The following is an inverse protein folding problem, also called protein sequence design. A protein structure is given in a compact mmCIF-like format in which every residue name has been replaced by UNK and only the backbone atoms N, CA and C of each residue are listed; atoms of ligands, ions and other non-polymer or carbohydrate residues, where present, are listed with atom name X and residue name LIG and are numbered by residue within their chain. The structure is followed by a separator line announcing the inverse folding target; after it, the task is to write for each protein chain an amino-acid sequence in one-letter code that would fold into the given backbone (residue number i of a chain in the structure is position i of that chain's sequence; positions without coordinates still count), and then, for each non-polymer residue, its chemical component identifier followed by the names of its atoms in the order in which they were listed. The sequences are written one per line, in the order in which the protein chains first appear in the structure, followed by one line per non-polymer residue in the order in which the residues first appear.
data_IF_240781481431
#
_entry.id   IF_240781481431
#
_cell.length_a   1.000
_cell.length_b   1.000
_cell.length_c   1.000
_cell.angle_alpha   90.00
_cell.angle_beta   90.00
_cell.angle_gamma   90.00
#
_symmetry.space_group_name_H-M   'P 1'
#
loop_
_entity.id
_entity.type
_entity.pdbx_description
1 polymer ?
#
# COMPACT_ATOMS: atom_id res chain seq x y z
N UNK A 1 -28.06 3.89 -4.25
CA UNK A 1 -28.39 5.60 -5.10
C UNK A 1 -28.15 5.03 -6.56
N UNK A 2 -28.84 5.47 -6.97
CA UNK A 2 -28.60 5.51 -9.10
C UNK A 2 -27.95 6.68 -9.04
N UNK A 3 -26.97 6.60 -9.90
CA UNK A 3 -26.22 7.64 -10.52
C UNK A 3 -25.30 8.51 -9.76
N UNK A 4 -24.80 7.84 -8.41
CA UNK A 4 -23.95 8.61 -7.49
C UNK A 4 -22.78 8.60 -8.34
N UNK A 5 -21.85 10.28 -8.75
CA UNK A 5 -20.72 10.43 -8.92
C UNK A 5 -19.97 11.12 -8.45
N UNK A 6 -18.48 11.09 -7.82
CA UNK A 6 -17.51 11.34 -6.71
C UNK A 6 -16.59 12.49 -7.55
N UNK A 7 -16.59 13.28 -6.77
CA UNK A 7 -15.56 15.01 -7.47
C UNK A 7 -14.82 14.69 -6.20
N UNK A 8 -13.20 14.08 -6.92
CA UNK A 8 -12.16 14.12 -5.25
C UNK A 8 -11.46 15.33 -5.34
N UNK A 9 -11.27 16.30 -4.27
CA UNK A 9 -10.22 17.57 -4.51
C UNK A 9 -9.24 17.03 -4.29
N UNK A 10 -8.17 17.11 -4.92
CA UNK A 10 -6.54 17.02 -4.85
C UNK A 10 -5.84 17.93 -5.88
N UNK A 11 -6.51 19.56 -6.09
CA UNK A 11 -5.96 20.37 -6.86
C UNK A 11 -4.79 21.02 -5.43
N UNK A 12 -4.86 21.21 -4.99
CA UNK A 12 -4.43 21.84 -3.66
C UNK A 12 -2.73 21.66 -3.64
N UNK A 13 -2.01 22.68 -3.70
CA UNK A 13 -0.57 22.32 -3.49
C UNK A 13 0.22 22.33 -2.67
N UNK A 14 -0.60 22.11 -1.23
CA UNK A 14 -0.18 20.90 0.22
C UNK A 14 1.75 22.08 0.63
N UNK A 15 1.74 22.74 0.55
CA UNK A 15 2.97 23.56 0.74
C UNK A 15 3.89 23.57 2.45
N UNK A 16 2.39 22.70 2.97
CA UNK A 16 3.04 22.78 4.69
C UNK A 16 3.65 21.41 5.20
N UNK A 17 3.22 20.01 3.78
CA UNK A 17 4.25 19.18 3.48
C UNK A 17 5.57 19.11 3.20
N UNK A 18 6.47 20.13 2.72
CA UNK A 18 7.39 20.61 2.27
C UNK A 18 8.32 19.21 1.42
N UNK A 19 7.48 19.11 0.24
CA UNK A 19 8.14 17.80 -0.45
C UNK A 19 7.55 18.10 -1.79
N UNK A 20 8.91 17.12 -2.63
CA UNK A 20 8.40 17.47 -4.22
C UNK A 20 7.65 16.57 -4.60
N UNK A 21 6.68 15.43 -3.90
CA UNK A 21 5.87 14.80 -4.14
C UNK A 21 4.45 15.37 -3.53
N UNK A 22 3.45 15.72 -5.08
CA UNK A 22 1.88 16.11 -4.14
C UNK A 22 1.33 15.36 -3.23
N UNK A 23 0.99 16.71 -2.30
CA UNK A 23 0.48 16.16 -0.95
C UNK A 23 -0.52 14.96 -0.98
N UNK A 24 -1.27 14.81 -2.08
CA UNK A 24 -2.56 13.43 -2.05
C UNK A 24 -1.42 12.11 -2.45
N UNK A 25 -0.36 12.44 -3.19
CA UNK A 25 0.44 10.99 -3.76
C UNK A 25 1.56 10.05 -2.40
N UNK A 26 1.11 11.02 -1.27
CA UNK A 26 1.73 10.53 -0.17
C UNK A 26 1.16 9.32 0.02
N UNK A 27 1.87 8.32 0.69
CA UNK A 27 0.81 7.20 1.25
C UNK A 27 1.20 6.90 2.77
N UNK A 28 -0.16 6.16 2.95
CA UNK A 28 -0.72 5.87 4.22
C UNK A 28 -0.30 4.15 4.36
N UNK A 29 0.48 3.66 5.09
CA UNK A 29 1.49 2.69 4.65
C UNK A 29 2.03 2.20 3.49
N UNK A 30 1.39 1.40 2.49
CA UNK A 30 1.60 1.18 0.98
C UNK A 30 0.85 1.93 -0.15
N UNK A 31 -0.21 2.62 0.26
CA UNK A 31 -1.20 2.91 -0.91
C UNK A 31 -1.21 4.61 -0.50
N UNK A 32 -1.22 4.96 -1.58
CA UNK A 32 -1.62 6.52 -1.93
C UNK A 32 -2.86 7.60 -0.85
N UNK A 33 -2.56 8.28 -0.27
CA UNK A 33 -4.00 8.97 0.17
C UNK A 33 -4.88 9.20 -0.83
N UNK A 34 -5.10 9.71 -1.88
CA UNK A 34 -6.06 9.67 -2.76
C UNK A 34 -6.31 8.37 -3.37
N UNK A 35 -5.64 7.10 -3.28
CA UNK A 35 -5.66 5.88 -3.76
C UNK A 35 -6.72 5.17 -2.80
N UNK A 36 -6.59 5.50 -1.49
CA UNK A 36 -7.81 5.22 -0.32
C UNK A 36 -9.51 6.01 -0.30
N UNK A 37 -9.08 6.74 -1.24
CA UNK A 37 -10.75 8.19 -1.63
C UNK A 37 -11.13 7.51 -2.81
N UNK A 38 -10.22 7.16 -3.32
CA UNK A 38 -10.85 6.23 -4.60
C UNK A 38 -11.48 4.80 -4.52
N UNK A 39 -10.85 3.82 -3.35
CA UNK A 39 -11.62 3.01 -3.51
C UNK A 39 -12.53 2.70 -2.29
N UNK A 40 -12.60 3.66 -1.41
CA UNK A 40 -13.60 3.97 -0.73
C UNK A 40 -15.11 4.12 -1.16
N UNK A 41 -14.50 5.21 -2.57
CA UNK A 41 -15.79 5.48 -3.59
C UNK A 41 -16.22 4.74 -4.33
N UNK A 42 -15.70 3.71 -4.67
CA UNK A 42 -15.80 2.51 -5.46
C UNK A 42 -16.69 1.42 -4.43
N UNK A 43 -15.95 0.75 -3.62
CA UNK A 43 -16.80 -0.09 -2.47
C UNK A 43 -17.89 0.57 -2.24
N UNK A 44 -18.68 2.03 -2.18
CA UNK A 44 -19.40 2.28 -1.82
C UNK A 44 -20.31 2.42 -2.82
N UNK A 45 -19.66 1.90 -4.35
CA UNK A 45 -21.04 1.60 -5.25
C UNK A 45 -20.79 2.93 -6.42
N UNK A 46 -19.64 3.73 -6.11
CA UNK A 46 -19.65 5.01 -7.40
C UNK A 46 -19.03 4.29 -8.65
N UNK A 47 -18.94 4.04 -9.73
CA UNK A 47 -18.97 4.44 -11.36
C UNK A 47 -18.19 4.82 -11.66
N UNK A 48 -18.88 6.68 -11.34
CA UNK A 48 -18.54 7.42 -11.64
C UNK A 48 -17.17 8.52 -11.33
N UNK A 49 -16.01 8.73 -11.31
CA UNK A 49 -14.95 9.41 -10.22
C UNK A 49 -14.17 10.02 -11.04
N UNK A 50 -14.07 12.04 -10.56
CA UNK A 50 -13.51 12.77 -11.35
C UNK A 50 -12.72 13.34 -10.53
N UNK A 51 -11.29 13.17 -10.56
CA UNK A 51 -10.65 13.42 -9.66
C UNK A 51 -9.91 15.47 -10.54
N UNK A 52 -10.15 15.73 -9.52
CA UNK A 52 -10.19 17.31 -9.48
C UNK A 52 -8.07 17.50 -9.41
N UNK A 53 -7.36 17.77 -10.39
CA UNK A 53 -5.93 17.94 -10.14
C UNK A 53 -5.52 19.97 -10.34
N UNK A 54 -4.70 19.98 -9.51
CA UNK A 54 -3.76 21.34 -9.78
C UNK A 54 -2.24 21.22 -10.27
N UNK A 55 -1.77 21.81 -9.43
CA UNK A 55 -0.19 22.47 -9.32
C UNK A 55 0.41 20.46 -9.55
N UNK A 56 1.19 20.26 -10.15
CA UNK A 56 2.30 19.18 -10.35
C UNK A 56 1.12 17.47 -11.05
N UNK A 57 0.02 18.40 -11.81
CA UNK A 57 -1.07 17.50 -12.16
C UNK A 57 -0.70 15.91 -13.28
N UNK A 58 0.70 16.52 -13.91
CA UNK A 58 0.89 15.41 -14.47
C UNK A 58 1.41 14.27 -13.82
N UNK A 59 2.08 14.27 -12.42
CA UNK A 59 2.35 13.31 -11.83
C UNK A 59 1.15 12.88 -11.16
N UNK A 60 0.07 13.49 -11.13
CA UNK A 60 -1.51 12.65 -10.07
C UNK A 60 -1.69 11.95 -11.20
N UNK A 61 -2.13 13.25 -12.47
CA UNK A 61 -2.91 11.45 -13.26
C UNK A 61 -2.06 10.28 -13.54
N UNK A 62 -0.80 10.61 -14.39
CA UNK A 62 0.45 9.15 -14.45
C UNK A 62 -0.11 8.36 -12.88
N UNK A 63 0.71 8.60 -12.17
CA UNK A 63 0.14 7.68 -11.22
C UNK A 63 -0.83 6.62 -10.72
N UNK A 64 -2.03 7.80 -11.03
CA UNK A 64 -3.53 7.31 -10.57
C UNK A 64 -4.01 6.46 -11.93
N UNK A 65 -3.50 6.83 -13.07
CA UNK A 65 -3.91 6.55 -14.15
C UNK A 65 -3.36 4.56 -14.42
N UNK A 66 -1.99 4.40 -13.37
CA UNK A 66 -1.28 3.25 -13.73
C UNK A 66 -1.57 2.65 -12.87
N UNK A 67 -2.48 2.91 -11.35
CA UNK A 67 -3.21 1.74 -10.66
C UNK A 67 -4.62 2.07 -10.85
N UNK A 68 -5.53 2.72 -11.37
CA UNK A 68 -7.00 2.92 -11.20
C UNK A 68 -7.28 2.67 -13.10
N UNK A 69 -8.46 2.11 -13.13
CA UNK A 69 -9.32 2.24 -14.37
C UNK A 69 -10.00 2.82 -14.58
N UNK A 70 -10.68 4.01 -15.68
CA UNK A 70 -11.92 4.70 -15.43
C UNK A 70 -11.71 5.77 -14.85
N UNK A 71 -10.77 6.39 -14.29
CA UNK A 71 -10.72 7.60 -13.65
C UNK A 71 -11.13 8.77 -14.63
N UNK A 72 -11.57 9.64 -14.56
CA UNK A 72 -11.83 10.91 -14.94
C UNK A 72 -10.41 12.16 -14.60
N UNK A 73 -10.40 13.17 -14.98
CA UNK A 73 -9.48 14.21 -14.24
C UNK A 73 -10.26 15.53 -14.60
N UNK A 74 -10.23 16.43 -14.53
CA UNK A 74 -10.29 17.90 -14.11
C UNK A 74 -9.66 18.54 -13.75
N UNK A 75 -8.96 19.65 -14.62
CA UNK A 75 -7.86 20.71 -13.87
C UNK A 75 -8.08 22.26 -13.81
N UNK A 76 -8.09 22.10 -12.37
CA UNK A 76 -7.88 23.50 -11.72
C UNK A 76 -6.71 24.04 -12.03
N UNK A 77 -6.26 24.85 -13.07
CA UNK A 77 -5.40 25.52 -13.70
C UNK A 77 -5.24 26.81 -12.30
N UNK A 78 -5.39 27.57 -11.85
CA UNK A 78 -5.84 28.52 -10.92
C UNK A 78 -6.58 27.98 -9.80
N UNK A 79 -5.77 27.72 -8.42
CA UNK A 79 -6.55 27.64 -7.35
C UNK A 79 -7.08 28.56 -6.35
N UNK A 80 -8.67 29.22 -6.90
CA UNK A 80 -9.61 30.48 -6.49
C UNK A 80 -10.31 29.66 -5.70
N UNK A 81 -9.99 28.39 -4.44
CA UNK A 81 -11.16 27.65 -3.74
C UNK A 81 -11.74 26.42 -4.17
N UNK A 82 -12.49 26.05 -3.42
CA UNK A 82 -13.08 24.87 -3.20
C UNK A 82 -14.02 24.66 -4.17
N UNK A 83 -15.11 25.53 -4.11
CA UNK A 83 -15.82 25.78 -5.00
C UNK A 83 -15.44 25.86 -6.59
N UNK A 84 -14.70 26.88 -6.32
CA UNK A 84 -13.55 26.87 -8.15
C UNK A 84 -13.49 25.57 -8.00
N UNK A 85 -12.72 24.67 -7.56
CA UNK A 85 -12.31 23.12 -7.92
C UNK A 85 -13.66 22.63 -8.61
N UNK A 86 -14.21 22.36 -7.52
CA UNK A 86 -15.53 21.43 -8.06
C UNK A 86 -16.56 22.13 -9.63
N UNK A 87 -16.56 23.20 -9.83
CA UNK A 87 -17.30 23.76 -10.86
C UNK A 87 -16.25 23.28 -12.03
N UNK A 88 -14.42 23.37 -11.77
CA UNK A 88 -14.06 22.88 -13.08
C UNK A 88 -14.08 21.08 -13.35
N UNK A 89 -14.93 20.38 -12.69
CA UNK A 89 -15.73 18.84 -13.04
C UNK A 89 -16.74 18.85 -14.54
N UNK A 90 -16.65 20.63 -14.68
CA UNK A 90 -17.52 20.50 -15.88
C UNK A 90 -19.42 19.63 -16.19
N UNK A 91 -19.27 19.49 -17.08
CA UNK A 91 -20.20 18.38 -17.44
C UNK A 91 -20.31 17.39 -16.75
N UNK A 92 -20.01 16.49 -16.35
CA UNK A 92 -19.69 15.48 -14.74
C UNK A 92 -20.57 15.68 -13.77
N UNK A 93 -20.29 17.57 -13.84
CA UNK A 93 -21.43 17.79 -12.20
C UNK A 93 -23.11 18.29 -12.56
N UNK A 94 -23.01 17.49 -14.17
CA UNK A 94 -24.59 18.49 -14.53
C UNK A 94 -26.06 17.34 -14.01
N UNK A 95 -25.61 16.18 -13.79
CA UNK A 95 -26.87 15.30 -13.33
C UNK A 95 -26.14 14.22 -12.24
N UNK A 96 -27.35 13.68 -11.64
CA UNK A 96 -27.35 12.68 -10.89
C UNK A 96 -26.96 13.36 -9.02
N UNK A 97 -26.40 12.32 -8.41
CA UNK A 97 -25.99 12.97 -6.95
C UNK A 97 -24.52 12.87 -7.05
N UNK A 98 -24.03 14.38 -6.66
CA UNK A 98 -22.38 15.01 -6.64
C UNK A 98 -21.70 14.51 -5.31
N UNK A 99 -21.16 13.45 -4.92
CA UNK A 99 -20.44 13.32 -4.01
C UNK A 99 -19.59 14.30 -4.20
N UNK A 100 -18.87 14.90 -2.80
CA UNK A 100 -17.44 16.08 -3.00
C UNK A 100 -16.63 15.12 -1.93
N UNK A 101 -16.00 14.93 -1.99
CA UNK A 101 -14.44 14.24 -1.12
C UNK A 101 -12.99 15.01 -1.22
N UNK A 102 -12.40 14.67 -0.52
CA UNK A 102 -10.99 15.81 -0.31
C UNK A 102 -10.02 14.84 -0.57
N UNK A 103 -9.06 14.42 -1.16
CA UNK A 103 -7.95 13.66 -1.75
C UNK A 103 -6.79 13.43 -0.51
N UNK A 104 -7.09 14.17 0.50
CA UNK A 104 -6.41 13.89 2.00
C UNK A 104 -6.86 13.58 2.42
N UNK A 105 -8.30 13.03 2.87
CA UNK A 105 -8.68 12.32 4.03
C UNK A 105 -8.91 10.93 3.82
N UNK A 106 -7.58 10.12 3.50
CA UNK A 106 -7.34 8.84 3.34
C UNK A 106 -8.46 8.05 4.83
N UNK A 107 -9.19 8.07 5.20
CA UNK A 107 -9.57 7.36 6.47
C UNK A 107 -11.09 6.87 6.33
N UNK A 108 -11.17 7.91 5.01
CA UNK A 108 -12.92 8.30 4.89
C UNK A 108 -13.41 6.07 4.42
N UNK A 109 -14.19 5.64 5.04
CA UNK A 109 -14.68 4.80 4.66
C UNK A 109 -15.86 4.58 3.59
N UNK A 110 -16.37 3.16 2.99
CA UNK A 110 -17.23 2.95 2.28
C UNK A 110 -18.19 3.11 2.63
N UNK A 111 -18.49 2.56 4.08
CA UNK A 111 -19.40 2.26 4.93
C UNK A 111 -20.40 4.08 5.37
N UNK A 112 -19.62 4.88 5.96
CA UNK A 112 -19.26 6.55 5.64
C UNK A 112 -20.24 6.58 5.04
N UNK A 113 -19.59 6.39 3.83
CA UNK A 113 -19.82 7.12 2.05
C UNK A 113 -21.45 6.42 2.24
N UNK A 114 -22.06 5.48 2.40
CA UNK A 114 -22.98 4.88 2.21
C UNK A 114 -24.19 5.68 3.14
N UNK A 115 -24.10 5.79 4.12
CA UNK A 115 -24.88 6.21 5.35
C UNK A 115 -25.41 7.43 4.79
N UNK A 116 -24.19 8.21 4.40
CA UNK A 116 -24.41 9.60 4.22
C UNK A 116 -25.27 9.66 2.58
N UNK A 117 -24.98 8.61 1.65
CA UNK A 117 -26.18 8.32 0.29
C UNK A 117 -27.36 8.03 1.14
N UNK A 118 -27.32 7.40 1.83
CA UNK A 118 -28.81 7.14 2.43
C UNK A 118 -29.84 8.03 3.07
N UNK A 119 -28.80 8.83 3.99
CA UNK A 119 -29.12 10.13 4.64
C UNK A 119 -29.96 11.22 3.72
N UNK A 120 -28.86 11.12 2.67
CA UNK A 120 -29.30 12.50 1.46
C UNK A 120 -30.46 11.59 0.73
N UNK A 121 -30.64 10.93 -0.01
CA UNK A 121 -31.62 10.43 -0.01
C UNK A 121 -32.93 10.11 0.45
N UNK A 122 -33.10 9.54 1.78
CA UNK A 122 -33.96 9.71 2.63
C UNK A 122 -35.01 11.05 2.39
N UNK A 123 -33.98 11.93 2.93
CA UNK A 123 -34.48 12.90 3.23
C UNK A 123 -34.57 13.60 2.34
N UNK A 124 -34.67 13.54 0.89
CA UNK A 124 -34.79 13.90 -0.12
C UNK A 124 -34.25 15.53 -0.26
N UNK A 125 -33.04 15.60 0.53
CA UNK A 125 -32.12 16.63 0.56
C UNK A 125 -31.40 17.36 -0.34
N UNK A 126 -31.41 19.04 -0.80
CA UNK A 126 -30.75 19.24 -1.75
C UNK A 126 -28.93 19.37 -1.87
N UNK A 127 -29.08 19.39 -0.63
CA UNK A 127 -27.09 18.87 0.05
C UNK A 127 -27.38 18.16 1.41
N UNK A 128 -26.25 17.26 1.55
CA UNK A 128 -26.30 16.76 2.55
C UNK A 128 -24.56 16.90 2.93
N UNK A 129 -24.15 17.44 4.30
CA UNK A 129 -22.69 17.45 4.81
C UNK A 129 -22.38 16.71 6.02
N UNK A 130 -21.10 16.28 5.69
CA UNK A 130 -21.20 15.33 7.08
C UNK A 130 -20.12 16.57 8.24
N UNK A 131 -20.50 16.25 9.80
CA UNK A 131 -20.00 17.60 10.37
C UNK A 131 -19.33 16.67 11.69
N UNK A 132 -18.62 16.92 12.43
CA UNK A 132 -17.82 16.33 13.33
C UNK A 132 -17.52 17.02 14.51
N UNK A 133 -17.90 16.68 15.83
CA UNK A 133 -17.76 17.66 17.17
C UNK A 133 -16.42 17.01 17.76
N UNK A 134 -15.54 17.89 17.97
CA UNK A 134 -13.82 17.69 18.08
C UNK A 134 -13.81 18.65 19.77
N UNK A 135 -12.72 18.57 20.14
CA UNK A 135 -12.45 19.03 21.27
C UNK A 135 -11.70 20.68 20.58
N UNK A 136 -10.52 20.54 19.73
CA UNK A 136 -9.99 21.93 19.09
C UNK A 136 -10.65 22.22 17.97
N UNK A 137 -11.60 22.86 17.55
CA UNK A 137 -12.37 23.19 16.27
C UNK A 137 -10.90 24.10 15.47
N UNK A 138 -9.83 24.64 16.00
CA UNK A 138 -8.97 25.67 14.91
C UNK A 138 -8.60 24.97 13.95
N UNK A 139 -8.77 25.40 12.54
CA UNK A 139 -8.71 25.20 11.24
C UNK A 139 -9.76 24.96 10.52
N UNK A 140 -10.68 24.08 10.94
CA UNK A 140 -12.28 23.79 10.10
C UNK A 140 -13.31 24.52 9.95
N UNK A 141 -13.90 24.95 8.88
CA UNK A 141 -15.27 25.50 8.76
C UNK A 141 -16.40 24.83 10.17
N UNK A 142 -17.00 26.22 10.78
CA UNK A 142 -17.79 26.07 11.73
C UNK A 142 -19.40 26.05 11.24
N UNK A 143 -19.54 24.93 11.73
CA UNK A 143 -21.57 24.36 11.35
C UNK A 143 -21.89 25.30 12.44
N UNK A 144 -22.74 26.21 12.01
CA UNK A 144 -23.56 27.24 12.88
C UNK A 144 -25.32 26.36 12.47
N UNK A 145 -25.82 26.48 13.50
CA UNK A 145 -27.25 26.10 13.42
C UNK A 145 -28.32 26.87 14.10
N UNK A 146 -29.65 26.93 13.67
CA UNK A 146 -30.66 27.56 14.03
C UNK A 146 -31.67 26.92 14.65
N UNK A 147 -32.11 26.80 15.77
CA UNK A 147 -32.78 25.91 16.61
C UNK A 147 -33.18 24.38 15.98
N UNK A 148 -31.39 23.78 15.88
CA UNK A 148 -31.56 22.62 15.79
C UNK A 148 -31.23 22.70 13.75
N UNK A 149 -31.71 23.67 13.06
CA UNK A 149 -31.46 23.53 11.90
C UNK A 149 -30.60 24.01 11.50
N UNK A 150 -30.13 23.67 10.09
CA UNK A 150 -28.67 23.85 9.41
C UNK A 150 -28.87 25.76 9.30
N UNK A 151 -27.93 26.41 9.49
CA UNK A 151 -27.76 28.01 9.19
C UNK A 151 -26.65 28.03 7.94
N UNK A 152 -25.67 28.08 8.21
CA UNK A 152 -24.52 28.43 7.62
C UNK A 152 -23.28 27.94 8.09
N UNK A 153 -22.14 27.63 7.13
CA UNK A 153 -20.75 27.04 7.31
C UNK A 153 -20.01 28.64 7.76
N UNK A 154 -19.31 28.88 8.67
CA UNK A 154 -18.05 29.53 8.81
C UNK A 154 -16.64 29.39 8.53
N UNK A 155 -15.71 29.78 7.82
CA UNK A 155 -14.32 29.60 7.64
C UNK A 155 -13.79 29.78 8.61
N UNK A 156 -12.70 29.23 9.05
CA UNK A 156 -12.17 30.02 10.44
C UNK A 156 -11.76 31.04 10.71
N UNK A 157 -11.27 31.74 9.33
CA UNK A 157 -11.21 33.17 8.93
C UNK A 157 -11.66 33.98 9.21
N UNK A 158 -13.51 33.62 9.01
CA UNK A 158 -14.33 34.67 9.00
C UNK A 158 -15.57 34.69 10.15
N UNK A 159 -14.84 33.81 11.19
CA UNK A 159 -15.74 33.28 12.37
C UNK A 159 -15.60 34.44 13.20
N UNK A 160 -16.26 35.45 14.04
CA UNK A 160 -16.09 35.59 15.06
C UNK A 160 -15.98 35.48 16.47
N UNK A 161 -16.12 35.92 17.38
CA UNK A 161 -15.56 35.22 18.91
C UNK A 161 -16.79 34.24 19.44
N UNK A 162 -17.90 34.54 18.98
CA UNK A 162 -18.91 33.57 19.91
C UNK A 162 -18.75 32.07 18.18
N UNK A 163 -18.62 32.13 17.45
CA UNK A 163 -18.78 31.57 16.04
C UNK A 163 -17.24 30.32 16.27
N UNK A 164 -16.25 30.97 16.72
CA UNK A 164 -14.68 30.27 16.70
C UNK A 164 -14.85 29.37 17.97
N UNK A 165 -15.63 29.88 18.98
CA UNK A 165 -16.33 28.49 20.05
C UNK A 165 -17.15 27.44 19.64
N UNK A 166 -17.86 27.02 18.49
CA UNK A 166 -18.81 26.12 17.88
C UNK A 166 -17.55 25.04 18.04
N UNK A 167 -17.93 24.18 18.61
CA UNK A 167 -17.32 22.83 18.59
C UNK A 167 -17.49 21.69 17.44
N UNK A 168 -18.50 22.04 16.96
CA UNK A 168 -19.31 21.04 15.71
C UNK A 168 -18.38 21.86 14.27
N UNK A 169 -18.11 21.02 13.64
CA UNK A 169 -16.96 21.27 12.01
C UNK A 169 -17.53 20.73 11.20
N UNK A 170 -17.31 21.41 9.91
CA UNK A 170 -17.17 20.93 8.74
C UNK A 170 -15.83 19.86 8.30
N UNK A 171 -16.45 18.78 7.87
CA UNK A 171 -15.35 17.88 7.23
C UNK A 171 -14.84 18.21 6.12
N UNK A 172 -15.62 19.22 4.92
CA UNK A 172 -15.22 18.97 3.64
C UNK A 172 -16.29 17.68 3.04
N UNK A 173 -16.96 16.92 3.49
CA UNK A 173 -17.57 15.83 3.09
C UNK A 173 -19.27 16.59 2.56
N UNK A 174 -19.44 16.35 0.94
CA UNK A 174 -20.71 16.70 0.84
C UNK A 174 -21.47 15.81 -0.12
N UNK A 175 -22.70 15.21 -0.32
CA UNK A 175 -23.56 15.13 -1.73
C UNK A 175 -24.66 15.95 -1.96
N UNK A 176 -24.47 16.35 -3.44
CA UNK A 176 -25.33 17.39 -3.81
C UNK A 176 -26.32 16.95 -4.97
N UNK A 177 -27.46 17.31 -4.58
CA UNK A 177 -28.33 17.11 -6.06
C UNK A 177 -27.69 18.11 -7.21
N UNK A 178 -27.10 17.75 -8.42
CA UNK A 178 -26.47 18.15 -9.53
C UNK A 178 -27.36 19.67 -9.33
N UNK A 179 -28.73 19.90 -10.09
CA UNK A 179 -29.40 20.78 -10.38
C UNK A 179 -29.43 22.31 -8.95
N UNK A 180 -29.65 21.45 -7.22
CA UNK A 180 -29.30 22.55 -6.63
C UNK A 180 -27.39 23.10 -6.54
N UNK A 181 -26.54 21.93 -6.98
CA UNK A 181 -25.22 22.19 -7.02
C UNK A 181 -24.87 23.64 -8.06
N UNK A 182 -25.56 23.10 -9.61
CA UNK A 182 -24.93 24.02 -10.13
C UNK A 182 -26.09 25.75 -10.22
N UNK A 183 -26.94 25.37 -9.75
CA UNK A 183 -27.75 27.26 -9.35
C UNK A 183 -27.38 27.35 -8.30
N UNK A 184 -26.75 26.91 -7.17
CA UNK A 184 -25.81 27.92 -6.60
C UNK A 184 -24.44 28.43 -6.93
N UNK A 185 -23.77 27.73 -7.78
CA UNK A 185 -22.49 28.18 -8.40
C UNK A 185 -23.02 29.50 -9.14
N UNK A 186 -24.19 29.64 -9.81
CA UNK A 186 -24.23 30.73 -10.56
C UNK A 186 -24.10 32.04 -9.47
N UNK A 187 -24.68 31.79 -8.34
CA UNK A 187 -24.73 32.97 -7.49
C UNK A 187 -23.53 32.85 -6.46
N UNK A 188 -22.35 32.04 -6.85
CA UNK A 188 -21.04 31.76 -5.42
C UNK A 188 -20.46 33.13 -5.63
N UNK A 189 -20.07 33.99 -4.77
CA UNK A 189 -19.04 34.94 -4.68
C UNK A 189 -17.87 34.57 -4.36
N UNK A 190 -17.02 35.47 -4.31
CA UNK A 190 -15.33 35.56 -3.65
C UNK A 190 -15.09 36.72 -2.23
N UNK A 191 -16.39 37.30 -1.67
CA UNK A 191 -16.56 38.34 -1.00
C UNK A 191 -16.40 37.36 0.51
N UNK A 192 -15.44 37.05 0.78
CA UNK A 192 -14.49 37.04 1.81
C UNK A 192 -13.02 37.07 2.40
N UNK A 193 -13.01 36.87 3.50
CA UNK A 193 -11.16 37.20 3.86
C UNK A 193 -10.34 36.57 2.98
N UNK A 194 -10.76 35.60 2.44
CA UNK A 194 -9.61 34.81 1.15
C UNK A 194 -9.85 35.41 0.33
N UNK A 195 -10.99 36.08 -0.52
CA UNK A 195 -11.13 36.24 -1.88
C UNK A 195 -11.61 34.84 -2.99
N UNK A 196 -11.67 33.93 -2.01
CA UNK A 196 -12.07 32.58 -2.66
C UNK A 196 -13.50 32.06 -3.11
N UNK A 197 -13.75 31.30 -4.02
CA UNK A 197 -14.74 30.50 -3.89
C UNK A 197 -14.53 29.20 -2.92
N UNK A 198 -15.81 29.45 -2.13
CA UNK A 198 -16.10 28.42 -0.98
C UNK A 198 -17.22 27.90 -1.57
N UNK A 199 -16.90 26.29 -1.38
CA UNK A 199 -17.88 25.55 -1.50
C UNK A 199 -18.92 25.36 -0.05
N UNK A 200 -18.30 25.88 1.09
CA UNK A 200 -19.28 25.90 2.35
C UNK A 200 -20.58 26.53 1.72
N UNK A 201 -20.14 28.06 1.28
CA UNK A 201 -20.95 28.71 0.97
C UNK A 201 -22.60 28.56 -0.27
N UNK A 202 -22.12 27.83 -0.66
CA UNK A 202 -22.84 26.62 -1.73
C UNK A 202 -24.61 26.33 -1.04
N UNK A 203 -24.33 25.82 0.60
CA UNK A 203 -25.08 25.30 1.48
C UNK A 203 -26.33 26.61 2.00
N UNK A 204 -25.86 27.72 2.22
CA UNK A 204 -26.53 28.67 2.67
C UNK A 204 -27.44 28.68 1.24
N UNK A 205 -26.59 29.25 0.18
CA UNK A 205 -27.61 29.65 -1.33
C UNK A 205 -28.50 28.68 -1.27
N UNK A 206 -28.07 27.44 -1.35
CA UNK A 206 -29.46 26.26 -1.25
C UNK A 206 -30.54 26.51 -0.31
N UNK A 207 -30.09 26.55 0.79
CA UNK A 207 -31.25 27.07 2.06
C UNK A 207 -31.76 28.01 1.29
N UNK A 208 -31.30 29.30 0.93
CA UNK A 208 -32.13 30.41 0.31
C UNK A 208 -32.88 30.23 -0.55
N UNK A 209 -32.58 29.07 -1.26
CA UNK A 209 -33.22 29.19 -2.89
C UNK A 209 -34.95 28.00 -2.18
N UNK A 210 -34.73 27.28 -0.74
CA UNK A 210 -35.75 26.88 -0.74
C UNK A 210 -35.22 25.25 -0.53
N UNK A 211 -34.27 25.28 -0.77
CA UNK A 211 -33.30 23.79 -0.85
C UNK A 211 -33.63 23.16 0.64
N UNK A 212 -33.60 22.17 0.87
CA UNK A 212 -32.99 21.47 2.04
C UNK A 212 -31.70 20.90 2.38
N UNK A 213 -31.42 21.05 3.36
CA UNK A 213 -30.16 21.15 3.85
C UNK A 213 -30.05 20.06 5.25
N UNK A 214 -29.45 19.04 4.96
CA UNK A 214 -29.07 17.82 5.32
C UNK A 214 -28.13 17.54 6.05
N UNK A 215 -27.63 17.55 7.83
CA UNK A 215 -26.72 17.36 8.55
C UNK A 215 -26.51 15.67 8.98
N UNK A 216 -24.87 15.34 8.68
CA UNK A 216 -24.76 14.11 9.29
C UNK A 216 -23.72 14.05 10.37
N UNK A 217 -23.50 14.18 11.71
CA UNK A 217 -22.93 13.82 12.10
C UNK A 217 -22.24 12.83 12.47
N UNK A 218 -20.67 12.60 12.28
CA UNK A 218 -19.46 11.41 11.83
C UNK A 218 -19.98 11.07 13.68
N UNK A 219 -20.04 9.56 13.23
CA UNK A 219 -19.78 8.36 14.40
C UNK A 219 -18.04 8.50 15.01
N UNK A 220 -17.15 8.48 14.05
CA UNK A 220 -15.90 8.69 14.16
C UNK A 220 -15.07 9.71 13.50
N UNK A 221 -14.84 10.73 14.64
CA UNK A 221 -14.13 11.56 13.85
C UNK A 221 -12.65 11.29 13.18
N UNK A 222 -12.03 10.11 13.37
CA UNK A 222 -10.62 10.11 12.28
C UNK A 222 -11.00 9.69 11.48
N UNK A 223 -11.64 9.55 11.07
CA UNK A 223 -12.08 9.02 9.48
C UNK A 223 -11.98 10.73 8.82
N UNK A 224 -12.56 11.61 9.17
CA UNK A 224 -12.09 12.86 8.10
C UNK A 224 -10.98 13.82 8.68
N UNK A 225 -10.08 12.60 9.09
CA UNK A 225 -8.64 13.89 9.97
C UNK A 225 -7.78 13.94 8.48
N UNK A 226 -7.94 15.29 7.75
CA UNK A 226 -7.01 16.00 6.89
C UNK A 226 -5.59 15.53 6.79
N UNK A 227 -5.19 15.11 6.17
CA UNK A 227 -3.37 15.25 6.03
C UNK A 227 -2.75 16.50 5.01
N UNK A 228 -2.85 17.11 6.57
CA UNK A 228 -1.94 18.55 5.68
C UNK A 228 -0.32 19.03 5.99
N UNK A 229 0.25 17.33 7.00
CA UNK A 229 1.63 18.00 7.31
C UNK A 229 2.04 16.62 7.68
N UNK A 230 3.50 16.22 7.69
CA UNK A 230 3.93 15.24 8.11
C UNK A 230 3.91 14.53 9.34
N UNK A 231 3.54 15.34 9.80
CA UNK A 231 3.16 15.12 11.63
C UNK A 231 1.34 14.12 11.48
N UNK A 232 0.95 15.18 10.74
CA UNK A 232 -0.97 14.00 9.93
C UNK A 232 -0.62 13.02 9.26
N UNK A 233 0.64 12.82 8.64
CA UNK A 233 0.76 11.67 7.82
C UNK A 233 1.08 10.48 8.75
N UNK A 234 1.83 10.72 9.65
CA UNK A 234 2.47 10.05 10.58
C UNK A 234 0.60 9.79 11.53
N UNK A 235 -0.09 10.74 11.94
CA UNK A 235 -1.06 9.95 12.64
C UNK A 235 -2.30 9.13 11.81
N UNK A 236 -2.31 9.36 10.64
CA UNK A 236 -3.28 8.64 9.25
C UNK A 236 -2.48 7.61 9.32
N UNK A 237 -1.06 7.14 9.45
CA UNK A 237 -0.61 5.46 9.08
C UNK A 237 -0.84 5.16 10.57
N UNK A 238 -0.75 5.37 11.74
CA UNK A 238 -1.02 4.97 13.18
C UNK A 238 -2.61 4.82 12.76
N UNK A 239 -3.73 5.48 12.23
CA UNK A 239 -4.66 5.07 12.93
C UNK A 239 -5.15 3.81 11.98
N UNK A 240 -4.57 4.21 10.36
CA UNK A 240 -5.01 3.08 9.69
C UNK A 240 -4.23 1.80 9.72
N UNK A 241 -3.05 1.77 10.47
CA UNK A 241 -2.29 0.62 10.87
C UNK A 241 -3.18 0.02 12.23
N UNK A 242 -3.83 0.55 12.52
CA UNK A 242 -4.80 0.35 14.20
C UNK A 242 -5.89 -0.90 13.27
N UNK A 243 -6.62 -0.09 12.34
CA UNK A 243 -7.74 -0.53 11.51
C UNK A 243 -6.89 -1.95 11.41
N UNK A 244 -6.13 -1.71 10.34
CA UNK A 244 -6.15 -3.23 9.45
C UNK A 244 -5.92 -4.22 10.50
N UNK A 245 -4.77 -3.76 11.24
CA UNK A 245 -4.52 -4.79 12.24
C UNK A 245 -5.88 -5.19 13.50
N UNK A 246 -6.40 -4.46 13.60
CA UNK A 246 -7.53 -5.01 14.57
C UNK A 246 -8.63 -5.70 13.43
N UNK A 247 -8.93 -5.60 12.29
CA UNK A 247 -9.81 -6.62 11.46
C UNK A 247 -9.25 -7.43 11.30
N UNK A 248 -8.00 -7.64 10.93
CA UNK A 248 -6.75 -9.24 10.71
C UNK A 248 -7.10 -9.89 12.20
N UNK A 249 -6.96 -9.36 13.27
CA UNK A 249 -7.23 -10.37 14.29
C UNK A 249 -8.34 -10.49 14.91
N UNK A 250 -9.48 -10.11 14.75
CA UNK A 250 -10.95 -10.03 14.27
C UNK A 250 -11.38 -11.32 13.67
N UNK A 251 -10.96 -11.31 12.36
CA UNK A 251 -10.35 -12.45 11.65
C UNK A 251 -9.86 -13.75 12.01
N UNK A 252 -9.05 -13.71 12.97
CA UNK A 252 -8.15 -14.65 13.39
C UNK A 252 -7.16 -14.98 13.13
N UNK A 253 -6.31 -13.79 12.99
CA UNK A 253 -4.88 -13.51 13.05
C UNK A 253 -4.32 -13.19 14.50
N UNK A 254 -3.20 -14.02 14.89
CA UNK A 254 -2.44 -13.41 15.81
C UNK A 254 -1.24 -12.32 15.82
N UNK A 255 -1.53 -11.24 15.88
CA UNK A 255 -0.53 -10.03 15.94
C UNK A 255 0.06 -9.69 17.16
N UNK A 256 0.95 -10.67 17.52
CA UNK A 256 1.50 -10.27 18.81
C UNK A 256 2.15 -8.79 19.43
N UNK A 257 2.24 -7.88 18.46
CA UNK A 257 2.63 -6.60 19.13
C UNK A 257 1.93 -5.86 17.72
N UNK A 258 1.18 -5.06 17.68
CA UNK A 258 -0.14 -4.51 16.57
C UNK A 258 0.67 -2.99 16.24
N UNK A 259 1.40 -2.71 17.16
CA UNK A 259 2.06 -1.30 17.72
C UNK A 259 2.92 -0.80 16.31
N UNK A 260 3.90 -2.63 16.33
CA UNK A 260 5.00 -2.19 15.42
C UNK A 260 4.82 -2.96 14.51
N UNK A 261 3.91 -3.89 13.91
CA UNK A 261 3.41 -4.46 13.07
C UNK A 261 2.56 -3.22 11.68
N UNK A 262 3.23 -3.51 10.34
CA UNK A 262 3.05 -2.77 9.75
C UNK A 262 2.19 -3.76 8.32
N UNK A 263 1.18 -3.81 8.22
CA UNK A 263 0.12 -4.54 6.73
C UNK A 263 -0.75 -3.63 5.73
N UNK A 264 -0.27 -3.92 4.93
CA UNK A 264 -1.14 -2.93 3.72
C UNK A 264 -2.43 -3.24 3.42
N UNK A 265 -3.46 -2.42 3.35
CA UNK A 265 -5.03 -2.43 2.96
C UNK A 265 -5.10 -3.95 2.17
N UNK A 266 -4.16 -4.30 1.29
CA UNK A 266 -4.32 -5.28 0.09
C UNK A 266 -3.88 -6.66 0.69
N UNK A 267 -3.68 -6.64 1.60
CA UNK A 267 -2.62 -7.99 2.10
C UNK A 267 -3.68 -8.84 2.98
N UNK A 268 -4.05 -10.08 2.68
CA UNK A 268 -4.91 -11.40 2.90
C UNK A 268 -3.98 -12.14 3.71
N UNK A 269 -4.57 -12.44 4.92
CA UNK A 269 -3.96 -13.46 5.85
C UNK A 269 -4.67 -14.29 6.56
N UNK A 270 -4.31 -15.74 6.61
CA UNK A 270 -5.54 -16.91 6.99
C UNK A 270 -5.50 -16.71 8.50
N UNK A 271 -6.47 -17.46 8.86
CA UNK A 271 -6.38 -17.46 10.65
C UNK A 271 -5.38 -18.68 11.32
N UNK A 272 -4.92 -18.45 11.96
CA UNK A 272 -4.13 -18.92 12.69
C UNK A 272 -2.79 -18.88 12.53
N UNK A 273 -2.66 -17.81 11.80
CA UNK A 273 -1.35 -17.47 11.30
C UNK A 273 -0.99 -16.28 12.25
N UNK A 274 0.29 -16.52 12.88
CA UNK A 274 0.86 -15.71 14.38
C UNK A 274 2.07 -14.54 13.41
N UNK A 275 2.15 -13.64 13.52
CA UNK A 275 2.56 -12.08 13.16
C UNK A 275 3.22 -11.80 14.19
N UNK A 276 4.76 -12.15 14.26
CA UNK A 276 5.37 -11.27 15.22
C UNK A 276 6.15 -10.07 14.97
N UNK A 277 6.86 -8.83 15.57
CA UNK A 277 6.97 -7.54 15.92
C UNK A 277 8.38 -7.70 14.30
N UNK A 278 7.80 -6.03 14.40
CA UNK A 278 8.70 -5.45 13.44
C UNK A 278 8.38 -6.04 11.54
N UNK A 279 7.07 -7.12 11.74
CA UNK A 279 6.93 -7.22 10.16
C UNK A 279 6.36 -6.17 9.14
N UNK A 280 6.89 -6.11 8.22
CA UNK A 280 6.13 -5.34 6.86
C UNK A 280 5.69 -6.09 5.67
N UNK A 281 4.38 -6.09 6.03
CA UNK A 281 3.65 -6.80 4.91
C UNK A 281 2.76 -5.81 3.82
N UNK A 282 3.51 -6.03 2.94
CA UNK A 282 2.89 -5.09 1.46
C UNK A 282 2.20 -5.50 0.33
N UNK A 283 1.61 -4.43 -0.80
CA UNK A 283 1.39 -5.13 -1.95
C UNK A 283 0.23 -6.55 -2.19
N UNK A 284 -0.30 -7.27 -3.23
CA UNK A 284 -0.63 -8.03 -2.94
C UNK A 284 -0.11 -9.51 -2.37
N UNK A 285 0.22 -9.19 -1.12
CA UNK A 285 0.88 -10.30 -0.65
C UNK A 285 -0.75 -11.25 0.33
N UNK A 286 0.21 -12.71 -0.19
CA UNK A 286 -1.27 -13.31 0.66
C UNK A 286 -0.38 -14.30 1.38
N UNK A 287 -0.87 -14.86 2.29
CA UNK A 287 -0.74 -15.58 3.47
C UNK A 287 -1.65 -16.51 4.02
N UNK A 288 -1.40 -17.89 4.20
CA UNK A 288 -2.06 -19.01 4.39
C UNK A 288 -2.47 -19.08 5.57
N UNK A 289 -2.93 -20.32 6.22
CA UNK A 289 -2.92 -20.70 7.28
C UNK A 289 -1.82 -21.16 8.38
N UNK A 290 -2.35 -20.90 9.63
CA UNK A 290 -1.22 -21.50 10.43
C UNK A 290 0.29 -21.39 10.31
N UNK A 291 0.95 -19.72 9.69
CA UNK A 291 1.65 -19.45 9.76
C UNK A 291 2.74 -19.01 10.65
N UNK A 292 4.05 -18.91 10.70
CA UNK A 292 4.87 -17.65 11.21
C UNK A 292 5.61 -17.40 11.02
N UNK A 293 5.07 -15.72 10.92
CA UNK A 293 6.11 -14.74 10.14
C UNK A 293 6.61 -14.12 11.19
N UNK A 294 7.75 -13.12 10.74
CA UNK A 294 9.11 -12.89 12.04
C UNK A 294 9.52 -13.10 12.71
N UNK A 295 10.30 -12.48 13.95
CA UNK A 295 10.11 -10.76 13.89
C UNK A 295 11.09 -10.23 12.59
N UNK A 296 10.91 -8.67 12.38
CA UNK A 296 11.69 -8.01 11.15
C UNK A 296 11.54 -8.80 9.66
N UNK A 297 10.20 -9.21 9.03
CA UNK A 297 10.05 -9.60 8.24
C UNK A 297 9.92 -8.78 7.37
N UNK A 298 10.40 -8.43 5.75
CA UNK A 298 9.39 -8.29 4.61
C UNK A 298 9.09 -8.69 3.33
N UNK A 299 7.76 -8.52 3.50
CA UNK A 299 7.11 -9.50 2.14
C UNK A 299 6.09 -8.09 1.11
N UNK A 300 6.49 -8.80 0.28
CA UNK A 300 6.06 -7.79 -0.71
C UNK A 300 5.24 -8.60 -2.15
N UNK A 301 3.84 -8.24 -2.31
CA UNK A 301 3.35 -8.87 -3.20
C UNK A 301 3.93 -10.10 -3.57
N UNK A 302 3.83 -11.76 -2.83
CA UNK A 302 4.38 -12.51 -2.69
C UNK A 302 3.07 -13.22 -1.83
N UNK A 303 3.23 -14.75 -2.00
CA UNK A 303 2.41 -15.88 -2.06
C UNK A 303 3.18 -16.85 -0.77
N UNK A 304 3.01 -17.02 0.20
CA UNK A 304 2.90 -17.57 0.76
C UNK A 304 1.82 -19.03 1.61
N UNK A 305 2.00 -20.28 1.36
CA UNK A 305 1.00 -21.32 1.63
C UNK A 305 0.97 -21.31 3.18
N UNK A 306 0.11 -23.01 3.13
CA UNK A 306 -0.01 -22.91 4.67
C UNK A 306 1.43 -23.33 5.57
N UNK A 307 1.12 -22.83 6.70
CA UNK A 307 2.25 -24.08 7.37
C UNK A 307 3.33 -23.63 7.22
N UNK A 308 3.86 -22.19 6.69
CA UNK A 308 5.20 -21.71 6.26
C UNK A 308 5.76 -21.11 7.64
N UNK A 309 7.16 -20.73 7.98
CA UNK A 309 7.99 -20.04 9.07
C UNK A 309 8.73 -19.55 7.85
N UNK A 310 8.43 -18.17 8.45
CA UNK A 310 9.57 -17.05 7.50
C UNK A 310 10.09 -16.17 8.81
N UNK A 311 11.54 -15.98 8.89
CA UNK A 311 12.04 -14.97 9.97
C UNK A 311 13.23 -14.32 9.48
N UNK A 312 13.04 -13.39 10.16
CA UNK A 312 14.21 -11.96 9.39
C UNK A 312 14.79 -11.79 8.38
N UNK A 313 13.43 -11.99 7.18
CA UNK A 313 13.97 -12.41 5.54
C UNK A 313 13.03 -11.16 4.87
N UNK A 314 13.14 -11.29 4.52
CA UNK A 314 13.04 -10.43 2.29
C UNK A 314 12.56 -10.92 1.43
N UNK A 315 11.30 -11.06 0.99
CA UNK A 315 10.45 -11.48 0.14
C UNK A 315 9.63 -10.80 -0.93
N UNK A 316 10.09 -10.54 -2.23
CA UNK A 316 9.94 -9.86 -3.14
C UNK A 316 9.27 -10.79 -4.61
N UNK A 317 7.69 -10.77 -4.88
CA UNK A 317 7.35 -11.27 -5.92
C UNK A 317 7.41 -12.76 -5.98
N UNK A 318 7.77 -13.64 -4.71
CA UNK A 318 7.90 -15.41 -4.44
C UNK A 318 7.17 -15.38 -4.25
N UNK A 319 6.76 -17.07 -4.50
CA UNK A 319 6.07 -17.90 -3.93
C UNK A 319 6.63 -19.14 -3.08
N UNK A 320 6.07 -19.37 -1.46
CA UNK A 320 6.25 -20.68 -0.54
C UNK A 320 5.82 -21.54 -0.66
N UNK A 321 5.74 -22.47 -0.76
CA UNK A 321 4.63 -23.94 -1.03
C UNK A 321 4.94 -24.11 0.79
N UNK A 322 3.74 -24.93 1.04
CA UNK A 322 3.85 -25.34 2.29
C UNK A 322 5.13 -26.33 3.15
N UNK A 323 4.76 -25.80 4.24
CA UNK A 323 5.89 -26.56 5.36
C UNK A 323 6.82 -26.58 5.11
N UNK A 324 7.65 -24.80 4.51
CA UNK A 324 8.75 -24.39 3.55
C UNK A 324 9.25 -23.37 5.51
N UNK A 325 10.66 -23.41 5.44
CA UNK A 325 11.10 -22.65 6.46
C UNK A 325 12.21 -21.94 5.42
N UNK A 326 12.04 -20.38 5.93
CA UNK A 326 12.89 -18.96 5.31
C UNK A 326 13.43 -18.61 6.31
N UNK A 327 14.75 -18.16 6.50
CA UNK A 327 15.73 -17.57 7.08
C UNK A 327 16.33 -18.10 8.30
N UNK A 328 16.57 -17.38 9.15
CA UNK A 328 16.91 -15.86 8.83
C UNK A 328 17.67 -15.12 8.19
N UNK A 329 17.21 -13.85 7.68
CA UNK A 329 18.40 -13.07 6.80
C UNK A 329 18.17 -14.31 5.59
N UNK A 330 17.41 -14.58 4.84
CA UNK A 330 17.33 -14.50 3.52
C UNK A 330 16.97 -13.49 2.47
N UNK A 331 16.77 -13.80 1.10
CA UNK A 331 16.25 -12.80 0.11
C UNK A 331 15.88 -13.53 -0.57
N UNK A 332 14.75 -13.75 -0.78
CA UNK A 332 13.60 -14.08 -1.79
C UNK A 332 13.38 -13.25 -3.06
N UNK A 333 14.46 -13.18 -4.32
CA UNK A 333 13.76 -11.97 -5.03
C UNK A 333 12.15 -12.32 -6.38
N UNK A 334 12.23 -11.61 -7.01
CA UNK A 334 10.99 -11.77 -8.04
C UNK A 334 11.12 -12.89 -8.98
N UNK A 335 10.31 -13.65 -9.06
CA UNK A 335 9.91 -14.98 -9.66
C UNK A 335 10.85 -16.26 -9.13
N UNK A 336 10.69 -16.08 -7.82
CA UNK A 336 11.22 -17.14 -7.43
C UNK A 336 10.39 -18.10 -6.43
N UNK A 337 10.40 -19.47 -6.98
CA UNK A 337 9.14 -20.32 -6.42
C UNK A 337 10.29 -21.58 -6.03
N UNK A 338 9.38 -21.62 -4.36
CA UNK A 338 10.76 -22.64 -3.22
C UNK A 338 9.11 -23.52 -3.08
N UNK A 339 9.46 -24.71 -3.76
CA UNK A 339 8.66 -26.26 -3.03
C UNK A 339 8.35 -26.54 -1.70
N UNK A 340 7.59 -27.09 -1.75
CA UNK A 340 7.11 -27.49 0.03
C UNK A 340 8.19 -28.11 0.44
N UNK A 341 8.26 -28.31 2.09
CA UNK A 341 8.99 -28.62 2.59
C UNK A 341 10.86 -28.93 2.49
N UNK A 342 10.56 -27.31 1.75
CA UNK A 342 12.00 -27.23 1.82
C UNK A 342 12.49 -26.26 2.73
N UNK A 343 14.00 -25.53 2.61
CA UNK A 343 15.04 -25.13 3.91
C UNK A 343 15.79 -23.93 2.80
N UNK A 344 15.24 -23.02 3.05
CA UNK A 344 16.29 -21.46 2.66
C UNK A 344 16.45 -21.25 4.13
N UNK A 345 17.75 -21.41 4.34
CA UNK A 345 18.46 -20.52 5.52
C UNK A 345 19.21 -19.30 5.42
N UNK A 346 20.46 -19.19 5.89
CA UNK A 346 20.60 -17.88 6.40
C UNK A 346 22.04 -17.56 5.46
N UNK A 347 21.49 -16.11 5.50
CA UNK A 347 22.43 -15.37 4.30
C UNK A 347 22.23 -15.98 3.08
N UNK A 348 20.71 -16.54 2.15
CA UNK A 348 20.69 -17.33 1.00
C UNK A 348 20.00 -16.47 0.03
N UNK A 349 20.43 -15.77 -1.13
CA UNK A 349 19.78 -15.12 -2.06
C UNK A 349 19.21 -16.33 -2.97
N UNK A 350 17.67 -15.76 -3.58
CA UNK A 350 17.14 -16.91 -4.62
C UNK A 350 16.54 -15.51 -5.57
N UNK A 351 17.18 -15.99 -6.71
CA UNK A 351 16.36 -14.99 -8.05
C UNK A 351 16.16 -15.51 -9.15
N UNK A 352 15.06 -15.79 -9.48
CA UNK A 352 13.87 -15.81 -10.87
C UNK A 352 14.26 -17.63 -10.69
N UNK A 353 13.99 -18.65 -9.66
CA UNK A 353 14.79 -19.75 -9.50
C UNK A 353 13.34 -20.68 -9.05
N UNK A 354 13.47 -22.09 -9.54
CA UNK A 354 12.92 -22.90 -8.66
C UNK A 354 13.29 -23.87 -8.05
N UNK A 355 13.04 -24.04 -6.63
CA UNK A 355 13.32 -24.88 -5.69
C UNK A 355 12.64 -25.84 -5.74
N UNK A 356 12.59 -27.15 -5.98
CA UNK A 356 11.14 -28.17 -5.90
C UNK A 356 11.43 -28.95 -4.42
N UNK A 357 11.06 -29.77 -4.26
CA UNK A 357 10.56 -30.13 -3.15
C UNK A 357 11.13 -30.94 -2.25
N UNK A 358 11.60 -30.41 -0.88
CA UNK A 358 12.06 -31.25 -0.09
C UNK A 358 13.86 -30.54 -0.09
N UNK A 359 14.20 -29.76 -0.40
CA UNK A 359 15.52 -29.35 -1.09
C UNK A 359 16.14 -28.55 -0.18
N UNK A 360 16.93 -28.56 -0.06
CA UNK A 360 17.88 -27.68 1.03
C UNK A 360 19.15 -26.45 1.05
N UNK A 361 18.94 -25.13 0.54
CA UNK A 361 19.53 -24.13 0.35
C UNK A 361 19.80 -23.66 1.87
N UNK A 362 21.04 -24.13 2.66
CA UNK A 362 21.07 -24.14 3.70
C UNK A 362 21.92 -22.30 4.73
N UNK A 363 23.11 -22.38 3.96
CA UNK A 363 23.78 -21.19 4.69
C UNK A 363 24.44 -20.66 3.34
N UNK A 364 24.91 -18.67 3.42
CA UNK A 364 25.83 -18.41 2.32
C UNK A 364 25.68 -18.55 1.07
N UNK A 365 24.76 -19.05 0.78
CA UNK A 365 24.59 -19.24 -0.94
C UNK A 365 23.66 -18.63 -1.77
N UNK A 366 24.33 -17.80 -3.24
CA UNK A 366 23.08 -17.33 -4.26
C UNK A 366 23.16 -18.71 -5.04
N UNK A 367 21.43 -18.74 -5.24
CA UNK A 367 20.92 -19.50 -6.57
C UNK A 367 20.05 -18.37 -7.16
N UNK A 368 20.64 -17.88 -8.62
CA UNK A 368 20.27 -17.22 -9.40
C UNK A 368 19.78 -17.72 -10.69
N UNK A 369 18.65 -17.38 -11.46
CA UNK A 369 18.13 -18.23 -12.69
C UNK A 369 18.37 -19.33 -12.86
N UNK A 370 17.92 -20.44 -11.83
CA UNK A 370 18.18 -22.01 -12.30
C UNK A 370 16.67 -22.68 -11.59
N UNK A 371 17.05 -24.15 -12.11
CA UNK A 371 15.96 -24.88 -11.89
C UNK A 371 16.74 -26.03 -11.15
N UNK A 372 16.21 -26.29 -10.38
CA UNK A 372 16.44 -27.09 -8.95
C UNK A 372 15.48 -28.16 -8.83
N UNK A 373 15.89 -29.62 -8.76
CA UNK A 373 14.93 -30.60 -8.44
C UNK A 373 14.96 -31.10 -7.03
N UNK A 374 14.04 -32.32 -6.63
CA UNK A 374 13.87 -32.44 -5.55
C UNK A 374 14.75 -32.70 -4.53
N UNK A 375 14.95 -32.51 -2.99
CA UNK A 375 15.95 -33.37 -2.62
C UNK A 375 16.92 -33.24 -2.52
N UNK A 376 17.98 -31.97 -3.16
CA UNK A 376 18.90 -31.44 -3.03
C UNK A 376 19.55 -30.51 -1.92
N UNK A 377 20.93 -31.22 -1.86
CA UNK A 377 21.70 -30.52 -0.96
C UNK A 377 22.46 -29.30 -1.32
N UNK A 378 22.29 -28.72 -1.09
CA UNK A 378 23.53 -27.49 -1.10
C UNK A 378 24.42 -26.83 -0.09
N UNK A 379 25.54 -27.44 -0.69
CA UNK A 379 27.17 -27.36 0.78
C UNK A 379 27.07 -25.91 1.01
N UNK A 380 27.13 -24.78 1.92
CA UNK A 380 27.26 -23.46 2.52
C UNK A 380 28.53 -23.02 1.71
N UNK A 381 28.50 -21.55 0.70
CA UNK A 381 29.20 -21.14 0.11
C UNK A 381 29.02 -21.29 -1.22
N UNK A 382 28.01 -22.36 -1.79
CA UNK A 382 27.62 -22.09 -3.06
C UNK A 382 27.04 -20.96 -4.28
N UNK A 383 27.17 -21.13 -5.50
CA UNK A 383 27.04 -19.86 -6.26
C UNK A 383 26.62 -20.27 -7.30
N UNK A 384 25.54 -20.33 -8.29
CA UNK A 384 25.37 -20.57 -9.09
C UNK A 384 25.22 -18.88 -10.03
N UNK A 385 26.88 -19.29 -10.70
CA UNK A 385 27.40 -18.49 -11.62
C UNK A 385 26.56 -18.10 -12.73
N UNK A 386 25.40 -16.86 -12.35
CA UNK A 386 24.43 -17.14 -13.91
C UNK A 386 24.87 -15.75 -14.83
N UNK A 387 25.94 -15.38 -14.54
CA UNK A 387 26.29 -13.93 -15.08
C UNK A 387 27.94 -13.76 -15.99
N UNK A 388 27.95 -13.69 -17.54
CA UNK A 388 28.89 -13.57 -17.93
C UNK A 388 29.81 -12.56 -17.80
N UNK A 389 29.52 -11.53 -17.62
CA UNK A 389 29.51 -9.57 -18.07
C UNK A 389 29.18 -9.61 -19.04
N UNK A 390 27.90 -9.85 -19.61
CA UNK A 390 26.52 -9.57 -20.75
C UNK A 390 25.50 -9.92 -20.56
N UNK A 391 25.29 -11.34 -20.67
CA UNK A 391 24.42 -12.40 -20.70
C UNK A 391 23.99 -13.29 -19.31
N UNK A 392 22.86 -13.56 -19.18
CA UNK A 392 22.62 -14.60 -18.10
C UNK A 392 22.36 -16.04 -18.45
N UNK A 393 22.54 -16.93 -18.00
CA UNK A 393 21.62 -18.28 -18.46
C UNK A 393 22.10 -19.03 -17.29
N UNK A 394 21.02 -20.17 -17.37
CA UNK A 394 20.09 -21.07 -16.20
C UNK A 394 21.02 -22.33 -15.96
N UNK A 395 21.35 -22.02 -14.58
CA UNK A 395 21.76 -23.90 -14.49
C UNK A 395 20.54 -24.59 -14.23
N UNK A 396 20.38 -25.86 -14.53
CA UNK A 396 19.47 -26.94 -14.27
C UNK A 396 20.57 -27.94 -13.25
N UNK A 397 19.75 -28.35 -12.60
CA UNK A 397 20.13 -29.13 -11.36
C UNK A 397 19.29 -30.43 -10.91
N UNK A 398 19.28 -31.71 -10.86
CA UNK A 398 18.59 -32.72 -11.09
C UNK A 398 18.35 -32.86 -9.65
N UNK A 399 17.22 -34.44 -9.01
CA UNK A 399 16.71 -34.58 -7.91
C UNK A 399 17.80 -35.59 -7.34
N UNK A 400 17.58 -35.13 -6.09
CA UNK A 400 18.96 -35.82 -4.98
C UNK A 400 20.50 -35.46 -5.02
N UNK A 401 20.33 -34.21 -5.69
CA UNK A 401 22.29 -33.82 -5.80
C UNK A 401 22.59 -33.36 -4.41
N UNK A 402 23.94 -33.41 -4.27
CA UNK A 402 24.47 -32.86 -3.31
C UNK A 402 25.89 -32.01 -3.83
N UNK A 403 25.34 -31.34 -3.47
CA UNK A 403 26.51 -29.99 -3.77
C UNK A 403 27.43 -29.66 -2.61
N UNK A 404 28.82 -30.17 -2.96
CA UNK A 404 29.71 -29.40 -1.93
C UNK A 404 29.96 -28.39 -2.07
N UNK A 405 30.31 -27.96 -0.41
CA UNK A 405 30.44 -26.88 -0.06
C UNK A 405 31.41 -26.08 -0.60
N UNK A 406 31.27 -24.48 -1.12
CA UNK A 406 32.39 -23.47 -1.71
C UNK A 406 32.51 -23.94 -3.43
N UNK A 407 31.24 -24.63 -3.95
CA UNK A 407 31.09 -25.28 -5.26
C UNK A 407 30.71 -23.24 -5.94
N UNK A 408 31.51 -23.69 -7.16
CA UNK A 408 30.77 -22.78 -8.27
C UNK A 408 30.22 -23.41 -9.53
N UNK A 409 28.73 -22.96 -9.55
CA UNK A 409 28.04 -23.81 -11.07
C UNK A 409 28.58 -22.51 -11.43
N UNK A 410 29.16 -22.86 -13.00
CA UNK A 410 28.83 -21.59 -14.23
C UNK A 410 28.19 -22.37 -14.83
N UNK A 411 27.02 -21.45 -15.01
CA UNK A 411 25.91 -21.49 -15.84
C UNK A 411 26.39 -20.67 -17.61
N UNK A 412 25.60 -21.61 -18.63
CA UNK A 412 24.72 -22.76 -18.11
C UNK A 412 25.18 -24.00 -17.98
N UNK A 413 24.76 -24.70 -16.97
CA UNK A 413 25.63 -26.45 -16.56
C UNK A 413 24.26 -27.00 -15.65
N UNK A 414 24.68 -28.53 -16.16
CA UNK A 414 23.50 -29.50 -16.11
C UNK A 414 24.61 -29.99 -15.06
N UNK A 415 23.56 -30.64 -14.07
CA UNK A 415 23.84 -31.39 -12.97
C UNK A 415 23.07 -32.84 -12.60
N UNK A 416 23.07 -33.48 -13.42
CA UNK A 416 22.29 -34.84 -13.44
C UNK A 416 22.08 -35.60 -11.86
N UNK A 417 20.52 -35.58 -12.05
CA UNK A 417 20.40 -36.68 -10.72
C UNK A 417 21.30 -37.31 -9.63
N UNK A 418 20.91 -37.44 -8.45
CA UNK A 418 22.05 -38.07 -7.47
C UNK A 418 23.64 -37.96 -7.64
N UNK A 419 23.39 -36.98 -8.78
CA UNK A 419 24.89 -36.46 -8.41
C UNK A 419 25.77 -35.78 -7.51
N UNK A 420 27.33 -35.82 -7.46
CA UNK A 420 28.07 -35.38 -5.96
C UNK A 420 28.64 -34.22 -7.06
N UNK A 421 29.08 -33.21 -6.23
CA UNK A 421 29.94 -32.12 -6.56
C UNK A 421 30.93 -32.14 -4.95
N UNK A 422 32.67 -31.94 -5.29
CA UNK A 422 33.20 -32.05 -4.04
C UNK A 422 33.23 -30.74 -3.89
N UNK A 423 34.01 -30.26 -2.24
CA UNK A 423 33.78 -29.18 -1.82
C UNK A 423 34.73 -28.31 -2.78
N UNK A 424 34.64 -26.76 -3.08
CA UNK A 424 35.58 -26.11 -3.26
C UNK A 424 35.88 -26.61 -4.88
N UNK A 425 35.05 -27.19 -5.49
CA UNK A 425 34.68 -27.27 -7.16
C UNK A 425 34.10 -26.12 -7.83
N UNK A 426 34.95 -26.01 -8.79
CA UNK A 426 34.31 -25.04 -10.08
C UNK A 426 33.40 -26.19 -11.75
N UNK A 427 32.11 -26.16 -11.39
CA UNK A 427 31.53 -27.11 -12.12
C UNK A 427 31.10 -26.16 -13.55
N UNK A 428 31.91 -26.56 -14.80
CA UNK A 428 31.93 -25.91 -16.01
C UNK A 428 31.33 -26.80 -17.42
N UNK A 429 31.69 -28.28 -16.75
CA UNK A 429 30.41 -28.85 -17.65
C UNK A 429 29.05 -29.71 -17.32
N UNK A 430 28.19 -30.10 -17.82
CA UNK A 430 27.47 -31.27 -17.38
C UNK A 430 27.92 -32.51 -16.51
N UNK A 431 27.28 -32.46 -15.26
CA UNK A 431 27.89 -33.67 -14.59
C UNK A 431 26.67 -35.19 -14.35
N UNK A 432 27.08 -35.97 -15.24
CA UNK A 432 26.25 -36.74 -15.22
C UNK A 432 25.61 -37.72 -13.86
N UNK A 433 24.97 -38.17 -13.90
CA UNK A 433 24.09 -38.88 -12.97
C UNK A 433 24.72 -40.18 -12.08
N UNK A 434 24.72 -40.26 -10.95
CA UNK A 434 25.62 -41.05 -9.95
C UNK A 434 26.76 -40.89 -10.16
N UNK A 435 27.33 -39.49 -10.47
CA UNK A 435 28.68 -39.43 -10.48
C UNK A 435 29.33 -38.12 -9.58
N UNK A 436 30.41 -38.09 -9.43
CA UNK A 436 31.26 -37.10 -8.17
C UNK A 436 32.15 -36.34 -9.53
N UNK A 437 31.79 -35.27 -9.49
CA UNK A 437 32.49 -34.50 -9.69
C UNK A 437 33.32 -33.31 -9.07
N UNK A 438 34.85 -33.27 -9.51
CA UNK A 438 36.14 -32.58 -8.75
C UNK A 438 37.06 -32.32 -9.18
N UNK A 439 36.50 -30.90 -9.56
CA UNK A 439 37.41 -29.65 -9.96
C UNK A 439 38.01 -28.41 -9.23
N UNK A 440 39.29 -29.08 -8.49
CA UNK A 440 40.11 -28.24 -7.56
C UNK A 440 41.31 -29.03 -7.58
N UNK A 441 42.44 -28.32 -7.18
CA UNK A 441 43.65 -28.70 -6.81
C UNK A 441 43.91 -29.57 -5.51
N UNK A 442 44.79 -30.11 -6.50
CA UNK A 442 45.58 -31.31 -5.33
C UNK A 442 46.07 -30.37 -3.87
N UNK A 443 45.64 -30.89 -2.79
CA UNK A 443 46.32 -29.75 -1.53
C UNK A 443 48.04 -30.09 -1.11
N UNK A 444 48.77 -28.94 -1.29
CA UNK A 444 50.57 -29.28 -1.29
C UNK A 444 50.70 -28.26 0.45
N UNK A 445 51.49 -28.95 1.24
CA UNK A 445 52.06 -28.40 2.53
C UNK A 445 53.57 -27.69 2.03
N UNK A 446 53.74 -26.63 2.52
CA UNK A 446 54.80 -25.75 2.57
C UNK A 446 55.18 -25.95 3.92
N UNK A 447 56.08 -26.84 4.21
CA UNK A 447 56.91 -26.89 5.61
C UNK A 447 57.59 -25.43 6.12
N UNK A 448 57.35 -24.91 7.13
CA UNK A 448 57.87 -23.85 7.47
C UNK A 448 57.77 -22.36 7.32
N UNK A 449 56.65 -22.25 6.56
CA UNK A 449 56.63 -21.18 5.91
C UNK A 449 56.29 -19.99 6.90
N UNK A 450 55.73 -19.74 7.96
CA UNK A 450 56.32 -18.66 8.82
C UNK A 450 57.59 -18.79 9.08
N UNK A 451 58.36 -19.56 9.22
CA UNK A 451 59.61 -19.27 9.86
C UNK A 451 60.22 -18.50 8.30
N UNK A 452 60.15 -18.87 7.41
CA UNK A 452 61.09 -17.98 5.57
C UNK A 452 60.48 -16.48 5.76
N UNK A 453 58.70 -16.68 6.49
CA UNK A 453 58.52 -14.96 5.99
C UNK A 453 58.72 -13.43 6.90
N UNK A 454 59.00 -14.19 8.36
CA UNK A 454 59.24 -13.30 9.18
C UNK A 454 61.03 -13.45 9.25
N UNK A 455 61.45 -13.16 8.25
CA UNK A 455 62.94 -12.66 8.21
C UNK A 455 63.34 -11.70 7.99
#
# INVERSE_FOLDING_TARGET
MDNLKVVILAAGQGTRMKSDVPKVLHRVLDKTMVGYVIEASQEAGAKDICVVVGHQSAMVKNTIKDMYDNIQFAVQKEQLGTGHAVMQAGDFIKDGNILVLCGDTPLITAETIGKLCDLHQSQNNSVTVVSMVVDNPTGYGRIIRDNDSFAKIVEQKDTNEEEAKVKEVNTGVYIFKADALNKAFEKLGNNNSQGEYYLTDTLEIIKNEGGNVGIMVADDDKEFMGVNSKLHLSQAIAAMKERINTQLMIDGVTITDPSSTYIGKDVKIAPDTIIYPGCMLEGKTVIGKSCIIGPNTRISSSTVDDCVTIQMSVLLDAKVKSFTTVGPFAYLRPNSCIGEHCRIGDFVEIKNSNIDDGTKVSHLTYVGDSDVGKCVNFGCGTVTVNYDGKNKYRCKIGDEVFIGCNTNLIAPVEVENRAYTAAGSTITKKVPSDSLAIARARQENKEGWRKKVNK
#
